data_IF_860989294623
#
_entry.id   IF_860989294623
#
_cell.length_a   1.000
_cell.length_b   1.000
_cell.length_c   1.000
_cell.angle_alpha   90.00
_cell.angle_beta   90.00
_cell.angle_gamma   90.00
#
_symmetry.space_group_name_H-M   'P 1'
#
loop_
_entity.id
_entity.type
_entity.pdbx_description
1 polymer ?
#
# COMPACT_ATOMS: atom_id res chain seq x y z
N UNK A 1 -8.93 -3.34 -0.88
CA UNK A 1 -9.59 -3.41 -2.17
C UNK A 1 -10.60 -4.91 -1.85
N UNK A 2 -10.31 -5.88 -0.48
CA UNK A 2 -11.02 -7.06 -0.11
C UNK A 2 -12.57 -6.60 0.58
N UNK A 3 -12.14 -4.84 0.62
CA UNK A 3 -14.03 -4.61 1.27
C UNK A 3 -15.08 -4.85 -0.04
N UNK A 4 -15.76 -4.98 0.69
CA UNK A 4 -17.72 -4.94 -0.20
C UNK A 4 -17.96 -3.72 -0.46
N UNK A 5 -18.07 -3.32 -1.42
CA UNK A 5 -19.24 -1.84 -1.52
C UNK A 5 -21.04 -2.03 -0.47
N UNK A 6 -20.97 -3.48 -1.42
CA UNK A 6 -22.79 -4.00 -0.74
C UNK A 6 -22.85 -3.38 0.35
N UNK A 7 -21.84 -4.08 1.23
CA UNK A 7 -21.72 -3.88 3.28
C UNK A 7 -21.77 -2.27 3.50
N UNK A 8 -21.08 -1.70 2.82
CA UNK A 8 -20.66 0.07 3.11
C UNK A 8 -21.70 0.90 2.90
N UNK A 9 -22.15 0.46 1.47
CA UNK A 9 -23.41 1.46 0.99
C UNK A 9 -24.67 1.64 1.60
N UNK A 10 -25.07 0.45 2.49
CA UNK A 10 -26.40 1.00 3.48
C UNK A 10 -25.80 1.75 5.11
N UNK A 11 -24.30 1.55 5.18
CA UNK A 11 -23.76 2.36 6.33
C UNK A 11 -23.83 4.12 5.77
N UNK A 12 -23.50 4.03 4.55
CA UNK A 12 -23.69 5.54 4.06
C UNK A 12 -24.69 6.07 4.27
N UNK A 13 -25.55 5.68 3.41
CA UNK A 13 -27.35 5.90 3.61
C UNK A 13 -27.94 6.45 4.77
N UNK A 14 -27.66 5.68 6.23
CA UNK A 14 -27.88 5.44 7.32
C UNK A 14 -27.08 6.57 7.98
N UNK A 15 -26.32 7.78 6.97
CA UNK A 15 -25.82 8.50 7.40
C UNK A 15 -24.04 8.49 7.89
N UNK A 16 -23.64 7.41 7.90
CA UNK A 16 -22.32 7.28 8.51
C UNK A 16 -21.27 8.14 7.52
N UNK A 17 -20.48 9.14 8.28
CA UNK A 17 -19.61 10.06 7.26
C UNK A 17 -18.26 9.12 7.20
N UNK A 18 -18.25 7.84 8.04
CA UNK A 18 -17.21 7.02 7.76
C UNK A 18 -17.22 6.46 6.50
N UNK A 19 -18.60 5.50 6.40
CA UNK A 19 -18.60 5.31 5.17
C UNK A 19 -18.74 5.66 4.07
N UNK A 20 -19.23 6.94 4.15
CA UNK A 20 -19.27 7.67 3.09
C UNK A 20 -17.89 8.00 2.64
N UNK A 21 -16.94 8.36 3.17
CA UNK A 21 -15.63 8.76 3.15
C UNK A 21 -15.16 7.22 2.61
N UNK A 22 -15.13 6.32 2.85
CA UNK A 22 -14.77 5.04 2.44
C UNK A 22 -15.53 4.59 1.22
N UNK A 23 -16.34 4.83 0.65
CA UNK A 23 -17.22 4.70 -0.42
C UNK A 23 -16.45 5.69 -1.36
N UNK A 24 -16.21 6.57 -1.01
CA UNK A 24 -15.23 7.83 -2.10
C UNK A 24 -14.01 7.17 -2.41
N UNK A 25 -13.17 6.58 -1.11
CA UNK A 25 -12.05 6.03 -1.36
C UNK A 25 -12.16 4.60 -2.06
N UNK A 26 -12.92 3.95 -2.17
CA UNK A 26 -13.13 2.84 -3.02
C UNK A 26 -13.40 3.49 -4.76
N UNK A 27 -14.11 4.56 -5.02
CA UNK A 27 -13.78 5.40 -5.98
C UNK A 27 -12.92 5.68 -6.55
N UNK A 28 -11.57 5.88 -5.48
CA UNK A 28 -10.66 6.69 -6.14
C UNK A 28 -9.18 5.42 -5.56
N UNK A 29 -9.45 4.13 -6.03
CA UNK A 29 -8.58 3.46 -5.81
C UNK A 29 -6.81 4.08 -6.30
N UNK A 30 -6.45 4.34 -7.44
CA UNK A 30 -5.82 4.66 -7.89
C UNK A 30 -4.76 5.85 -6.74
N UNK A 31 -5.94 6.85 -6.34
CA UNK A 31 -4.92 7.87 -5.79
C UNK A 31 -4.66 7.10 -4.13
N UNK A 32 -5.78 6.16 -3.43
CA UNK A 32 -5.49 5.50 -2.24
C UNK A 32 -4.34 4.64 -2.71
N UNK A 33 -4.11 3.90 -3.29
CA UNK A 33 -2.81 2.95 -3.45
C UNK A 33 -1.59 3.86 -3.76
N UNK A 34 -1.67 5.21 -4.82
CA UNK A 34 -0.32 5.94 -4.75
C UNK A 34 -0.22 6.17 -3.60
N UNK A 35 -1.58 6.82 -2.60
CA UNK A 35 -0.69 6.97 -1.20
C UNK A 35 -0.84 6.36 -0.22
N UNK A 36 -0.68 5.09 -0.28
CA UNK A 36 -0.73 4.40 0.56
C UNK A 36 0.79 3.64 0.12
N UNK A 37 1.12 3.21 -0.79
CA UNK A 37 2.78 2.94 -0.79
C UNK A 37 3.92 3.92 -1.42
N UNK A 38 3.30 5.70 -1.47
CA UNK A 38 4.10 6.60 -0.75
C UNK A 38 4.65 6.44 0.24
N UNK A 39 3.34 6.35 1.79
CA UNK A 39 3.69 6.29 2.98
C UNK A 39 4.35 5.34 3.29
N UNK A 40 4.23 4.01 2.93
CA UNK A 40 5.17 2.50 2.92
C UNK A 40 6.94 3.33 2.87
N UNK A 41 6.57 3.82 1.61
CA UNK A 41 8.37 3.34 1.28
C UNK A 41 8.82 4.87 1.99
N UNK A 42 8.33 5.83 2.69
CA UNK A 42 8.97 6.97 3.31
C UNK A 42 9.08 6.40 4.51
N UNK A 43 8.08 5.60 5.37
CA UNK A 43 7.81 4.60 6.88
C UNK A 43 9.10 4.03 6.81
N UNK A 44 9.23 2.93 5.78
CA UNK A 44 10.48 2.21 5.61
C UNK A 44 11.82 2.90 5.70
N UNK A 45 11.86 3.36 4.77
CA UNK A 45 12.96 4.52 4.82
C UNK A 45 13.59 5.44 6.15
N UNK A 46 12.39 5.74 7.20
CA UNK A 46 12.40 6.16 8.04
C UNK A 46 13.00 5.07 8.98
N UNK A 47 12.27 3.75 9.13
CA UNK A 47 12.68 2.96 10.25
C UNK A 47 13.86 2.15 9.74
N UNK A 48 14.07 1.99 8.56
CA UNK A 48 15.79 1.64 8.43
C UNK A 48 16.54 2.45 8.58
N UNK A 49 16.41 3.69 8.24
CA UNK A 49 17.41 4.83 9.14
C UNK A 49 17.63 5.24 10.04
N UNK A 50 16.95 4.59 11.03
CA UNK A 50 16.57 4.53 12.52
C UNK A 50 17.36 3.00 13.36
N UNK A 51 16.39 2.40 12.88
CA UNK A 51 16.57 0.77 13.55
C UNK A 51 17.76 0.10 13.09
N UNK A 52 18.83 0.08 11.75
CA UNK A 52 19.90 -0.41 11.59
C UNK A 52 20.70 0.20 12.32
N UNK A 53 21.01 1.59 12.13
CA UNK A 53 22.39 1.68 12.74
C UNK A 53 22.37 1.47 14.51
N UNK A 54 20.78 1.89 15.16
CA UNK A 54 20.44 0.87 16.41
C UNK A 54 20.80 -0.14 16.65
N UNK A 55 20.69 -1.36 15.98
CA UNK A 55 20.77 -2.63 16.09
C UNK A 55 22.12 -2.84 15.78
N UNK A 56 23.08 -2.50 14.83
CA UNK A 56 24.48 -2.29 14.48
C UNK A 56 25.49 -1.99 15.64
N UNK A 57 24.92 -0.88 16.33
CA UNK A 57 25.90 -0.45 17.41
C UNK A 57 25.45 -1.38 18.80
N UNK A 58 24.71 -2.18 18.86
CA UNK A 58 23.92 -3.30 19.77
C UNK A 58 24.88 -4.63 19.38
N UNK A 59 25.01 -4.90 18.12
CA UNK A 59 25.99 -6.16 18.15
C UNK A 59 27.24 -5.48 17.70
N UNK A 60 27.79 -5.22 17.53
CA UNK A 60 29.22 -4.13 17.32
C UNK A 60 30.13 -4.35 18.77
N UNK A 61 29.55 -4.25 19.64
CA UNK A 61 30.16 -5.07 21.19
C UNK A 61 30.28 -6.52 21.44
N UNK A 62 29.54 -7.24 21.20
CA UNK A 62 29.38 -8.89 20.80
C UNK A 62 30.50 -9.38 20.01
N UNK A 63 30.74 -8.94 18.73
CA UNK A 63 31.63 -8.97 17.60
C UNK A 63 32.92 -8.61 17.83
N UNK A 64 32.82 -7.36 18.53
CA UNK A 64 34.36 -7.13 18.87
C UNK A 64 34.95 -8.28 20.15
N UNK A 65 34.24 -8.69 20.86
CA UNK A 65 34.42 -9.81 21.94
C UNK A 65 34.72 -11.00 21.40
N UNK A 66 34.57 -11.27 20.24
CA UNK A 66 34.45 -12.86 19.40
C UNK A 66 36.54 -12.25 18.91
N UNK A 67 36.71 -11.02 18.91
CA UNK A 67 38.18 -10.82 18.84
C UNK A 67 38.24 -11.24 16.88
N UNK A 68 37.25 -10.39 16.01
CA UNK A 68 37.17 -10.23 14.55
C UNK A 68 37.81 -8.97 14.12
N UNK A 69 38.32 -9.00 13.56
CA UNK A 69 39.14 -7.80 13.04
C UNK A 69 37.88 -6.37 12.95
N UNK A 70 38.44 -5.31 13.58
CA UNK A 70 37.04 -4.47 13.70
C UNK A 70 36.45 -3.88 11.70
N UNK A 71 37.25 -3.54 11.12
CA UNK A 71 36.76 -4.01 9.79
C UNK A 71 35.88 -4.92 9.39
N UNK A 72 36.15 -6.24 9.58
CA UNK A 72 35.34 -7.32 9.27
C UNK A 72 33.82 -7.45 10.54
N UNK A 73 33.75 -6.82 11.59
CA UNK A 73 33.10 -6.97 12.93
C UNK A 73 32.02 -5.59 12.51
N UNK A 74 32.58 -4.93 12.22
CA UNK A 74 31.20 -3.65 10.92
C UNK A 74 30.28 -3.88 10.13
N UNK A 75 31.04 -4.77 8.88
CA UNK A 75 30.23 -5.26 8.00
C UNK A 75 29.41 -6.56 8.29
N UNK A 76 29.81 -7.42 9.14
CA UNK A 76 29.24 -8.55 9.81
C UNK A 76 27.42 -8.35 10.38
N UNK A 77 28.46 -6.72 11.04
CA UNK A 77 26.89 -6.24 11.90
C UNK A 77 26.16 -5.74 11.32
N UNK A 78 26.44 -4.81 10.37
CA UNK A 78 25.72 -4.03 9.45
C UNK A 78 24.75 -4.91 8.73
N UNK A 79 25.26 -6.36 8.07
CA UNK A 79 24.47 -6.94 7.06
C UNK A 79 23.51 -7.68 7.76
N UNK A 80 23.65 -8.07 8.98
CA UNK A 80 22.81 -8.83 10.21
C UNK A 80 21.83 -7.73 11.22
N UNK A 81 22.36 -6.69 10.91
CA UNK A 81 21.45 -5.83 11.17
C UNK A 81 20.44 -5.10 10.43
N UNK A 82 20.96 -5.34 9.18
CA UNK A 82 19.95 -5.23 7.89
C UNK A 82 19.07 -6.15 7.79
N UNK A 83 20.00 -7.23 7.88
CA UNK A 83 18.52 -8.71 7.96
C UNK A 83 17.55 -8.91 8.88
N UNK A 84 17.81 -8.32 10.15
CA UNK A 84 16.84 -8.14 11.33
C UNK A 84 15.92 -7.43 11.14
N UNK A 85 16.19 -6.30 10.76
CA UNK A 85 15.21 -5.33 10.91
C UNK A 85 14.40 -5.26 9.24
N UNK A 86 15.39 -6.08 8.28
CA UNK A 86 14.05 -6.06 6.94
C UNK A 86 13.20 -7.24 7.38
N UNK A 87 13.53 -8.28 8.51
CA UNK A 87 12.42 -9.27 8.81
C UNK A 87 11.87 -9.00 9.74
N UNK A 88 12.29 -7.80 10.37
CA UNK A 88 10.86 -7.33 11.86
C UNK A 88 10.07 -6.43 11.09
N UNK A 89 10.86 -5.53 10.04
CA UNK A 89 9.74 -4.68 9.38
C UNK A 89 9.14 -5.65 8.31
N UNK A 90 9.09 -6.52 7.77
CA UNK A 90 8.67 -6.79 6.50
C UNK A 90 7.31 -8.51 7.57
N UNK A 91 7.33 -8.37 8.50
CA UNK A 91 6.72 -9.73 9.13
C UNK A 91 5.75 -8.45 10.19
N UNK A 92 6.26 -8.19 10.99
CA UNK A 92 5.49 -6.96 11.69
C UNK A 92 4.46 -5.63 11.32
N UNK A 93 5.54 -4.82 10.20
CA UNK A 93 5.08 -3.65 9.46
C UNK A 93 4.13 -4.03 8.39
N UNK A 94 4.32 -5.16 7.75
CA UNK A 94 3.66 -5.35 6.58
C UNK A 94 2.56 -6.75 6.56
N UNK A 95 3.04 -8.07 7.20
CA UNK A 95 2.64 -9.30 6.58
C UNK A 95 1.35 -9.25 7.98
N UNK A 96 1.32 -9.20 8.95
CA UNK A 96 0.74 -9.07 10.13
C UNK A 96 -0.62 -7.79 9.87
N UNK A 97 -0.01 -6.78 9.84
CA UNK A 97 -1.34 -5.28 9.48
C UNK A 97 -1.80 -6.01 8.15
N UNK A 98 -1.57 -6.68 7.13
CA UNK A 98 -2.34 -6.74 5.84
C UNK A 98 -3.24 -8.23 5.73
N UNK A 99 -2.37 -9.10 6.78
CA UNK A 99 -3.53 -10.11 6.73
C UNK A 99 -4.74 -9.97 8.15
N UNK A 100 -4.33 -9.20 8.95
CA UNK A 100 -5.93 -8.26 9.84
C UNK A 100 -6.53 -7.89 8.90
N UNK A 101 -6.31 -6.86 8.15
CA UNK A 101 -6.87 -6.46 7.17
C UNK A 101 -7.88 -6.73 6.24
N UNK A 102 -7.03 -8.12 5.82
CA UNK A 102 -7.86 -8.92 4.66
C UNK A 102 -8.80 -9.49 5.48
N UNK A 103 -8.75 -10.28 6.49
CA UNK A 103 -9.24 -10.76 7.24
C UNK A 103 -10.85 -10.54 8.25
N UNK A 104 -10.25 -9.19 8.50
CA UNK A 104 -11.56 -7.67 8.57
C UNK A 104 -11.71 -6.80 7.98
N UNK A 105 -11.79 -6.85 6.68
CA UNK A 105 -12.20 -5.90 5.22
C UNK A 105 -12.96 -5.01 5.55
N UNK A 106 -14.00 -4.98 5.80
CA UNK A 106 -15.02 -4.30 5.89
C UNK A 106 -14.72 -3.15 6.96
N UNK A 107 -14.45 -3.69 8.15
CA UNK A 107 -14.05 -2.85 9.38
C UNK A 107 -12.50 -1.98 9.38
N UNK A 108 -11.67 -2.74 8.58
CA UNK A 108 -10.33 -2.38 8.40
C UNK A 108 -10.42 -0.99 7.28
N UNK A 109 -11.72 -1.04 6.56
CA UNK A 109 -11.92 -0.09 5.20
C UNK A 109 -12.46 1.29 5.86
N UNK A 110 -13.62 0.95 6.72
CA UNK A 110 -13.90 1.90 7.58
C UNK A 110 -13.50 2.98 8.71
N UNK A 111 -11.99 1.98 9.20
CA UNK A 111 -11.49 2.45 10.03
C UNK A 111 -10.46 3.67 9.16
N UNK A 112 -9.77 2.76 8.22
CA UNK A 112 -8.37 3.14 7.78
C UNK A 112 -8.83 4.29 6.45
N UNK A 113 -10.19 4.24 6.22
CA UNK A 113 -10.65 5.13 4.52
C UNK A 113 -9.88 6.97 5.13
N UNK A 114 -11.02 7.08 5.89
CA UNK A 114 -10.40 8.57 6.72
C UNK A 114 -9.54 8.94 6.73
N UNK A 115 -8.33 8.46 7.71
CA UNK A 115 -7.02 9.16 7.60
C UNK A 115 -6.52 8.65 6.21
N UNK A 116 -6.63 8.11 5.72
CA UNK A 116 -5.51 8.07 4.02
C UNK A 116 -6.64 8.58 3.77
N UNK A 117 -7.38 9.12 3.17
CA UNK A 117 -8.64 10.36 2.16
C UNK A 117 -7.35 11.40 2.63
N UNK A 118 -7.75 11.64 4.24
CA UNK A 118 -6.95 13.22 4.54
C UNK A 118 -5.81 13.04 4.22
N UNK A 119 -4.89 12.26 4.18
CA UNK A 119 -3.57 12.05 4.23
C UNK A 119 -3.71 12.24 2.40
N UNK A 120 -3.77 11.51 2.31
CA UNK A 120 -4.33 11.93 0.13
C UNK A 120 -4.35 13.05 -0.05
N UNK A 121 -5.31 14.02 0.56
CA UNK A 121 -5.76 15.76 0.05
C UNK A 121 -4.19 16.23 0.05
N UNK A 122 -3.67 15.80 1.79
CA UNK A 122 -2.37 16.58 1.49
C UNK A 122 -1.07 16.47 0.42
N UNK A 123 -1.32 15.25 0.21
CA UNK A 123 0.00 14.52 -0.62
C UNK A 123 -0.37 14.63 -2.37
N UNK A 124 -1.73 14.68 -2.45
CA UNK A 124 -2.27 14.89 -3.60
C UNK A 124 -1.73 15.50 -4.95
N UNK A 125 -0.82 16.90 -4.90
CA UNK A 125 0.13 17.41 -5.23
C UNK A 125 1.50 16.39 -5.55
N UNK A 126 1.96 15.61 -4.82
CA UNK A 126 3.03 15.14 -4.92
C UNK A 126 2.87 14.20 -5.75
N UNK A 127 1.57 13.32 -5.25
CA UNK A 127 1.30 11.80 -6.02
C UNK A 127 1.04 12.58 -7.58
N UNK A 128 0.36 13.74 -8.09
CA UNK A 128 0.01 14.04 -9.47
C UNK A 128 1.66 14.29 -9.98
N UNK A 129 2.44 15.25 -9.44
CA UNK A 129 3.97 15.29 -9.84
C UNK A 129 4.63 14.03 -10.05
N UNK A 130 4.41 12.75 -9.33
CA UNK A 130 5.06 11.39 -9.47
C UNK A 130 4.61 11.20 -10.54
N UNK A 131 3.12 11.07 -10.73
CA UNK A 131 2.46 10.34 -11.68
C UNK A 131 2.90 11.29 -12.91
N UNK A 132 2.67 12.37 -13.10
CA UNK A 132 3.08 12.78 -14.86
C UNK A 132 4.58 12.82 -14.89
N UNK A 133 5.61 12.67 -14.02
CA UNK A 133 6.68 12.13 -14.35
C UNK A 133 6.74 11.07 -14.95
N UNK A 134 6.35 9.91 -14.13
CA UNK A 134 6.27 8.16 -14.96
C UNK A 134 5.19 8.52 -16.08
N UNK A 135 4.63 8.95 -16.14
CA UNK A 135 3.82 9.03 -17.42
C UNK A 135 4.65 9.89 -18.64
N UNK A 136 5.80 10.50 -18.34
CA UNK A 136 6.65 11.53 -18.99
C UNK A 136 7.71 10.31 -19.47
N UNK A 137 8.11 9.38 -18.71
CA UNK A 137 8.86 8.53 -18.81
C UNK A 137 8.55 7.42 -19.72
N UNK A 138 7.47 6.78 -19.47
CA UNK A 138 6.73 6.14 -20.44
C UNK A 138 6.48 6.60 -21.88
N UNK A 139 5.66 7.80 -21.61
CA UNK A 139 5.46 8.51 -23.63
C UNK A 139 7.17 8.12 -23.80
N UNK A 140 8.49 8.45 -22.91
CA UNK A 140 9.33 8.74 -24.01
C UNK A 140 10.30 7.63 -24.61
N UNK A 141 9.47 6.52 -23.63
CA UNK A 141 9.88 4.72 -24.06
C UNK A 141 8.83 4.51 -25.02
N UNK A 142 8.00 5.20 -25.76
CA UNK A 142 7.23 4.80 -26.55
C UNK A 142 5.44 3.73 -26.37
N UNK A 143 5.86 4.12 -24.78
CA UNK A 143 4.70 2.92 -24.34
C UNK A 143 3.26 4.04 -23.79
N UNK A 144 2.27 4.15 -24.30
CA UNK A 144 1.23 4.92 -23.76
C UNK A 144 0.77 4.73 -22.26
N UNK A 145 0.63 5.62 -21.49
CA UNK A 145 0.23 5.41 -20.07
C UNK A 145 -0.99 5.26 -19.85
N UNK A 146 -2.10 3.67 -19.21
CA UNK A 146 -2.47 3.51 -18.93
C UNK A 146 -3.01 3.82 -17.87
N UNK A 147 -4.26 4.33 -17.06
CA UNK A 147 -4.92 4.46 -16.24
C UNK A 147 -5.26 3.20 -15.52
N UNK A 148 -4.29 2.69 -14.14
CA UNK A 148 -4.67 1.48 -13.64
C UNK A 148 -6.47 0.81 -13.39
N UNK A 149 -7.09 2.15 -13.08
CA UNK A 149 -8.60 2.11 -13.22
C UNK A 149 -9.48 1.79 -14.48
N UNK A 150 -9.31 2.46 -15.30
CA UNK A 150 -9.40 2.02 -16.30
C UNK A 150 -9.17 1.34 -17.29
N UNK A 151 -8.36 0.15 -17.14
CA UNK A 151 -8.29 -1.04 -17.59
C UNK A 151 -9.10 -2.45 -16.81
N UNK A 152 -9.71 -1.66 -15.62
CA UNK A 152 -10.50 -2.84 -14.77
C UNK A 152 -11.94 -3.47 -15.61
N UNK A 153 -12.32 -1.98 -16.25
CA UNK A 153 -13.86 -2.66 -16.43
C UNK A 153 -13.77 -1.45 -17.80
N UNK A 154 -13.35 -2.00 -18.70
CA UNK A 154 -14.21 -1.38 -19.98
C UNK A 154 -15.37 -1.55 -20.28
N UNK A 155 -16.20 -0.63 -21.00
CA UNK A 155 -17.82 -0.70 -21.09
C UNK A 155 -17.75 -1.90 -22.45
N UNK A 156 -17.33 -2.45 -22.58
CA UNK A 156 -16.96 -3.58 -23.85
C UNK A 156 -17.15 -4.50 -22.43
N UNK A 157 -15.96 -4.89 -21.57
CA UNK A 157 -16.34 -6.09 -20.68
C UNK A 157 -17.30 -5.75 -19.67
N UNK A 158 -18.50 -4.80 -19.37
CA UNK A 158 -19.35 -4.82 -18.75
C UNK A 158 -20.42 -5.44 -19.73
N UNK A 159 -19.95 -5.06 -20.44
CA UNK A 159 -21.29 -5.63 -21.90
C UNK A 159 -21.50 -7.13 -21.72
N UNK A 160 -20.10 -7.46 -22.35
CA UNK A 160 -19.83 -9.01 -22.40
C UNK A 160 -20.09 -9.71 -20.82
N UNK A 161 -19.73 -9.00 -20.14
CA UNK A 161 -20.48 -10.24 -18.34
C UNK A 161 -21.93 -9.94 -18.15
N UNK A 162 -22.38 -8.95 -18.82
CA UNK A 162 -23.86 -8.84 -18.59
C UNK A 162 -24.38 -9.86 -19.89
N UNK A 163 -24.44 -10.19 -20.70
CA UNK A 163 -24.82 -10.78 -21.93
C UNK A 163 -24.56 -12.19 -21.33
N UNK A 164 -23.29 -12.60 -21.11
CA UNK A 164 -23.06 -14.23 -20.69
C UNK A 164 -24.04 -14.24 -19.29
N UNK A 165 -23.83 -13.20 -18.41
CA UNK A 165 -24.96 -13.19 -16.85
C UNK A 165 -26.33 -13.32 -17.75
N UNK A 166 -26.90 -13.27 -18.68
CA UNK A 166 -28.14 -13.08 -19.28
C UNK A 166 -28.47 -14.41 -20.07
N UNK A 167 -27.16 -15.05 -21.08
CA UNK A 167 -27.54 -16.19 -21.49
C UNK A 167 -27.46 -17.61 -20.16
N UNK A 168 -26.77 -17.14 -19.36
CA UNK A 168 -26.95 -17.75 -17.99
C UNK A 168 -28.04 -17.76 -17.29
N UNK A 169 -29.34 -17.45 -17.81
CA UNK A 169 -29.58 -16.91 -16.87
C UNK A 169 -30.07 -16.44 -15.00
N UNK A 170 -28.52 -15.82 -15.11
CA UNK A 170 -28.32 -15.25 -13.24
C UNK A 170 -29.24 -14.03 -13.15
N UNK A 171 -28.79 -13.22 -14.11
CA UNK A 171 -29.68 -11.92 -14.20
C UNK A 171 -31.52 -12.19 -15.34
N UNK A 172 -32.25 -12.27 -14.45
CA UNK A 172 -33.49 -12.51 -14.97
C UNK A 172 -33.79 -10.61 -15.00
#
# INVERSE_FOLDING_TARGET
MSARRSQIEPLAEAGSKRAKTTLWAMEHVSLMLACAQLGITVCSLLILSVAEPAIHHLLAAPLEALGLPVEFADGAGFLVALLIVTFLHVTFGEMVPKNISVSVADRAALLLAPPLVLISKVVRPVIFSLNWLANHALRAMGITPKDEVASAFTLEEMQSIVEESTKHGLVA
#
